data_IF_427851545974
#
_entry.id   IF_427851545974
#
_cell.length_a   1.000
_cell.length_b   1.000
_cell.length_c   1.000
_cell.angle_alpha   90.00
_cell.angle_beta   90.00
_cell.angle_gamma   90.00
#
_symmetry.space_group_name_H-M   'P 1'
#
loop_
_entity.id
_entity.type
_entity.pdbx_description
1 polymer ?
#
# COMPACT_ATOMS: atom_id res chain seq x y z
N UNK A 1 -11.53 -4.20 -47.16
CA UNK A 1 -10.35 -4.88 -45.88
C UNK A 1 -10.04 -3.62 -44.71
N UNK A 2 -11.09 -3.73 -43.83
CA UNK A 2 -11.18 -2.84 -42.29
C UNK A 2 -10.55 -3.64 -41.69
N UNK A 3 -9.35 -3.21 -41.21
CA UNK A 3 -8.60 -3.68 -39.62
C UNK A 3 -9.58 -2.52 -39.00
N UNK A 4 -9.91 -2.91 -38.02
CA UNK A 4 -9.96 -2.29 -36.23
C UNK A 4 -9.30 -3.15 -35.39
N UNK A 5 -8.08 -2.37 -35.15
CA UNK A 5 -6.90 -3.23 -33.70
C UNK A 5 -7.54 -2.19 -32.79
N UNK A 6 -7.79 -3.44 -31.53
CA UNK A 6 -8.36 -3.23 -30.42
C UNK A 6 -7.40 -2.48 -29.44
N UNK A 7 -8.25 -1.69 -29.08
CA UNK A 7 -7.56 -0.38 -27.83
C UNK A 7 -7.48 -1.43 -26.64
N UNK A 8 -6.49 -2.10 -26.10
CA UNK A 8 -6.30 -2.66 -24.69
C UNK A 8 -5.73 -1.78 -23.67
N UNK A 9 -6.47 -1.42 -22.44
CA UNK A 9 -6.42 -0.58 -21.05
C UNK A 9 -5.45 -1.48 -20.38
N UNK A 10 -3.88 -1.29 -20.73
CA UNK A 10 -2.84 -1.59 -19.44
C UNK A 10 -2.05 -0.57 -19.22
N UNK A 11 -2.14 -0.08 -18.14
CA UNK A 11 -1.19 0.91 -17.41
C UNK A 11 -1.63 1.05 -16.02
N UNK A 12 -1.32 0.47 -14.82
CA UNK A 12 -1.43 0.34 -13.53
C UNK A 12 -0.16 -0.52 -12.90
N UNK A 13 0.32 -0.23 -12.28
CA UNK A 13 1.35 -1.31 -11.19
C UNK A 13 3.10 -0.96 -11.33
N UNK A 14 3.37 0.33 -11.75
CA UNK A 14 4.85 0.83 -10.63
C UNK A 14 4.31 2.00 -9.83
N UNK A 15 4.67 1.96 -8.74
CA UNK A 15 4.76 3.05 -7.86
C UNK A 15 5.73 4.40 -8.56
N UNK A 16 5.90 5.39 -8.84
CA UNK A 16 6.98 6.54 -9.16
C UNK A 16 7.95 6.34 -8.33
N UNK A 17 9.08 5.72 -9.00
CA UNK A 17 10.31 5.64 -8.00
C UNK A 17 10.62 7.12 -7.89
N UNK A 18 10.95 7.32 -6.93
CA UNK A 18 11.09 8.23 -5.67
C UNK A 18 10.20 9.06 -5.10
N UNK A 19 10.36 8.93 -3.65
CA UNK A 19 9.26 10.05 -2.71
C UNK A 19 10.75 10.53 -1.78
N UNK A 20 10.44 11.90 -2.48
CA UNK A 20 11.46 13.00 -1.78
C UNK A 20 11.12 13.05 -0.20
N UNK A 21 11.31 13.13 0.70
CA UNK A 21 10.74 12.98 2.13
C UNK A 21 10.45 14.97 2.17
N UNK A 22 8.97 15.39 2.02
CA UNK A 22 8.39 16.69 1.50
C UNK A 22 9.05 17.66 3.33
N UNK A 23 10.20 18.45 3.45
CA UNK A 23 10.01 19.67 4.15
C UNK A 23 8.64 19.92 4.76
N UNK A 24 8.83 19.93 6.15
CA UNK A 24 7.30 20.28 6.80
C UNK A 24 7.16 21.80 6.00
N UNK A 25 7.31 22.59 5.60
CA UNK A 25 7.24 24.08 5.32
C UNK A 25 6.48 23.71 3.52
N UNK A 26 6.83 22.94 2.76
CA UNK A 26 6.82 22.38 1.21
C UNK A 26 5.34 21.89 1.71
N UNK A 27 4.62 21.61 2.80
CA UNK A 27 3.39 21.17 2.91
C UNK A 27 2.40 21.73 3.77
N UNK A 28 2.75 23.03 3.90
CA UNK A 28 1.63 24.08 4.66
C UNK A 28 0.78 24.43 3.58
N UNK A 29 1.04 24.24 2.43
CA UNK A 29 0.13 24.82 1.10
C UNK A 29 -0.39 23.89 0.54
N UNK A 30 -1.04 22.72 0.97
CA UNK A 30 -1.62 21.61 0.31
C UNK A 30 -3.38 22.02 0.34
N UNK A 31 -3.60 22.26 -0.89
CA UNK A 31 -4.93 23.19 -1.00
C UNK A 31 -5.87 22.23 -1.86
N UNK A 32 -6.93 21.61 -1.66
CA UNK A 32 -8.33 21.44 -2.33
C UNK A 32 -8.86 22.22 -3.34
N UNK A 33 -8.27 22.62 -4.36
CA UNK A 33 -9.15 23.18 -5.23
C UNK A 33 -9.15 22.97 -6.14
N UNK A 34 -9.62 24.01 -7.58
CA UNK A 34 -9.61 24.19 -9.09
C UNK A 34 -7.98 23.82 -9.77
N UNK A 35 -8.10 22.50 -10.10
CA UNK A 35 -6.47 22.31 -10.87
C UNK A 35 -6.55 22.18 -12.10
N UNK A 36 -5.68 22.94 -13.12
CA UNK A 36 -5.65 23.17 -14.26
C UNK A 36 -4.37 22.09 -14.78
N UNK A 37 -4.13 22.79 -16.17
CA UNK A 37 -3.16 22.17 -17.35
C UNK A 37 -2.27 22.94 -16.74
N UNK A 38 -0.78 22.70 -16.45
CA UNK A 38 0.46 22.81 -15.70
C UNK A 38 0.93 23.03 -14.79
N UNK A 39 -0.42 22.77 -13.70
CA UNK A 39 0.14 22.53 -12.59
C UNK A 39 1.17 21.61 -11.55
N UNK A 40 1.52 22.01 -10.75
CA UNK A 40 2.46 21.17 -10.06
C UNK A 40 1.40 20.60 -8.96
N UNK A 41 1.38 19.56 -8.67
CA UNK A 41 0.48 18.72 -7.69
C UNK A 41 1.17 17.67 -6.69
N UNK A 42 0.92 17.43 -6.01
CA UNK A 42 0.99 16.30 -5.09
C UNK A 42 -0.08 15.20 -5.30
N UNK A 43 0.00 14.27 -5.64
CA UNK A 43 -0.99 12.68 -6.08
C UNK A 43 -0.67 11.96 -4.95
N UNK A 44 -1.63 11.44 -4.45
CA UNK A 44 -1.52 10.10 -3.82
C UNK A 44 -1.37 9.13 -4.79
N UNK A 45 -0.84 8.00 -4.34
CA UNK A 45 -0.46 6.93 -5.01
C UNK A 45 -0.97 5.86 -4.43
N UNK A 46 -1.24 4.67 -4.79
CA UNK A 46 -2.35 3.24 -4.22
C UNK A 46 -1.32 3.12 -3.19
N UNK A 47 -0.12 2.97 -2.35
CA UNK A 47 0.72 2.93 -1.52
C UNK A 47 0.27 3.63 -0.34
N UNK A 48 -0.55 5.09 -0.27
CA UNK A 48 -1.01 5.69 0.78
C UNK A 48 0.01 7.10 0.30
N UNK A 49 1.09 7.21 -0.06
CA UNK A 49 2.39 8.17 -0.17
C UNK A 49 1.86 8.88 -1.05
N UNK A 50 2.34 10.39 -1.21
CA UNK A 50 2.28 11.82 -2.12
C UNK A 50 3.49 11.97 -3.13
N UNK A 51 3.37 11.70 -3.98
CA UNK A 51 4.24 12.10 -5.51
C UNK A 51 4.16 13.66 -6.07
N UNK A 52 4.88 14.08 -6.15
CA UNK A 52 4.65 15.42 -7.11
C UNK A 52 4.83 15.04 -8.62
N UNK A 53 4.18 15.82 -9.24
CA UNK A 53 3.76 15.54 -10.69
C UNK A 53 3.09 16.82 -10.92
N UNK A 54 3.07 16.75 -12.60
CA UNK A 54 2.79 17.77 -13.60
C UNK A 54 1.60 17.47 -14.48
N UNK A 55 0.43 18.46 -14.13
CA UNK A 55 -1.30 18.06 -14.51
C UNK A 55 -0.91 18.18 -16.60
N UNK A 56 -0.79 17.41 -16.90
CA UNK A 56 -0.90 17.25 -18.17
C UNK A 56 -2.46 17.38 -18.95
N UNK A 57 -3.51 16.97 -18.54
CA UNK A 57 -4.90 16.93 -19.28
C UNK A 57 -5.76 16.88 -18.25
N UNK A 58 -6.82 17.73 -18.13
CA UNK A 58 -7.37 18.06 -16.95
C UNK A 58 -8.94 17.21 -17.58
N UNK A 59 -9.60 16.16 -17.20
CA UNK A 59 -11.13 15.76 -17.28
C UNK A 59 -11.69 15.28 -16.15
N UNK A 60 -12.93 14.26 -16.43
CA UNK A 60 -13.33 13.42 -14.69
C UNK A 60 -11.90 13.27 -13.72
N UNK A 61 -10.66 12.71 -13.99
CA UNK A 61 -10.21 12.70 -13.77
C UNK A 61 -8.47 13.56 -14.46
N UNK A 62 -7.56 13.91 -13.27
CA UNK A 62 -5.71 14.56 -14.10
C UNK A 62 -5.03 13.10 -15.31
N UNK A 63 -5.08 13.58 -16.02
CA UNK A 63 -3.44 12.89 -16.38
C UNK A 63 -2.00 13.65 -15.81
N UNK A 64 -1.40 12.95 -15.24
CA UNK A 64 -0.27 13.62 -14.18
C UNK A 64 1.35 13.16 -14.77
N UNK A 65 2.01 13.57 -14.95
CA UNK A 65 3.37 13.49 -15.13
C UNK A 65 4.18 12.92 -14.15
N UNK A 66 4.40 12.35 -13.44
CA UNK A 66 5.76 11.88 -12.23
C UNK A 66 7.22 12.22 -12.59
N UNK A 67 7.86 12.57 -11.43
CA UNK A 67 9.30 12.93 -11.52
C UNK A 67 10.01 11.85 -12.53
N UNK A 68 9.54 10.27 -12.37
CA UNK A 68 10.25 9.31 -13.54
C UNK A 68 9.71 9.47 -14.64
N UNK A 69 8.85 10.39 -15.01
CA UNK A 69 8.09 10.67 -16.37
C UNK A 69 7.21 9.81 -16.76
N UNK A 70 6.90 9.10 -15.83
CA UNK A 70 5.59 7.76 -15.78
C UNK A 70 4.35 8.52 -16.03
N UNK A 71 3.31 8.41 -16.99
CA UNK A 71 2.13 9.30 -16.62
C UNK A 71 0.82 8.31 -16.20
N UNK A 72 0.27 8.75 -15.18
CA UNK A 72 -1.04 8.27 -14.70
C UNK A 72 -2.18 9.10 -14.69
N UNK A 73 -3.45 8.33 -15.25
CA UNK A 73 -4.82 9.23 -14.52
C UNK A 73 -4.95 8.92 -12.99
N UNK A 74 -5.12 10.05 -12.26
CA UNK A 74 -5.21 10.06 -10.73
C UNK A 74 -6.86 10.94 -10.64
N UNK A 75 -7.54 10.40 -9.86
CA UNK A 75 -8.92 10.85 -8.77
C UNK A 75 -8.88 12.16 -8.77
N UNK A 76 -9.49 13.08 -8.81
CA UNK A 76 -9.57 14.67 -8.52
C UNK A 76 -9.26 14.43 -6.51
N UNK A 77 -10.05 13.46 -6.21
CA UNK A 77 -10.04 13.65 -4.40
C UNK A 77 -8.51 12.77 -4.37
N UNK A 78 -7.61 12.57 -4.96
CA UNK A 78 -6.37 12.51 -4.52
C UNK A 78 -4.99 12.97 -5.23
N UNK A 79 -5.57 14.42 -5.61
CA UNK A 79 -4.99 15.32 -6.43
C UNK A 79 -4.61 16.80 -5.25
N UNK A 80 -3.61 17.17 -4.73
CA UNK A 80 -3.64 18.13 -3.99
C UNK A 80 -2.82 19.64 -4.75
N UNK A 81 -3.25 20.79 -4.90
CA UNK A 81 -2.63 21.76 -5.42
C UNK A 81 -1.85 22.25 -4.17
N UNK A 82 -0.65 22.59 -5.00
CA UNK A 82 1.00 23.11 -4.72
C UNK A 82 0.86 24.44 -5.32
N UNK A 83 -0.48 25.49 -4.80
CA UNK A 83 0.00 27.04 -5.42
C UNK A 83 0.95 27.64 -4.56
N UNK A 84 1.88 28.29 -5.29
CA UNK A 84 2.98 28.81 -5.09
C UNK A 84 2.97 30.17 -5.26
N UNK A 85 1.55 30.69 -5.18
CA UNK A 85 0.86 32.03 -5.50
C UNK A 85 -0.15 32.77 -4.04
N UNK A 86 0.59 32.48 -2.60
CA UNK A 86 0.13 33.78 -1.99
C UNK A 86 1.67 33.87 -1.15
N UNK A 87 2.36 35.69 -1.39
CA UNK A 87 3.53 35.73 -0.15
C UNK A 87 2.60 36.19 0.87
N UNK A 88 1.81 35.35 1.45
CA UNK A 88 1.55 35.28 3.12
C UNK A 88 1.58 33.55 3.26
N UNK A 89 2.24 33.26 4.07
CA UNK A 89 1.98 31.81 4.80
C UNK A 89 0.81 31.75 5.40
N UNK A 90 -0.43 32.09 4.91
CA UNK A 90 -1.90 32.31 5.98
C UNK A 90 -2.15 30.75 5.89
N UNK A 91 -2.01 30.27 7.09
CA UNK A 91 -2.48 28.36 7.41
C UNK A 91 -3.45 28.52 6.47
N UNK A 92 -3.33 27.46 5.75
CA UNK A 92 -4.70 26.72 5.59
C UNK A 92 -6.26 26.78 6.39
N UNK A 93 -6.92 27.77 6.06
CA UNK A 93 -8.03 27.83 7.01
C UNK A 93 -9.47 26.59 6.75
N UNK A 94 -8.91 25.92 7.48
CA UNK A 94 -10.60 24.85 7.72
C UNK A 94 -11.70 25.48 8.77
N UNK A 95 -12.96 25.57 8.13
CA UNK A 95 -13.75 25.34 9.07
C UNK A 95 -14.07 24.29 10.01
N UNK A 96 -14.28 24.71 11.38
CA UNK A 96 -13.68 23.66 12.10
C UNK A 96 -14.41 22.29 12.25
N UNK A 97 -15.63 22.10 10.95
CA UNK A 97 -16.44 21.39 10.88
C UNK A 97 -15.82 20.49 9.67
N UNK A 98 -15.51 21.24 8.86
CA UNK A 98 -15.44 20.56 7.45
C UNK A 98 -13.60 19.62 7.96
N UNK A 99 -13.38 19.90 8.70
CA UNK A 99 -11.99 18.91 9.15
C UNK A 99 -12.32 17.57 9.65
N UNK A 100 -11.63 16.38 9.33
CA UNK A 100 -11.84 15.33 10.27
C UNK A 100 -9.93 14.90 11.18
N UNK A 101 -10.50 15.07 12.63
CA UNK A 101 -11.51 15.34 13.36
C UNK A 101 -11.98 16.74 13.71
N UNK A 102 -12.47 16.85 13.67
CA UNK A 102 -13.47 18.65 14.33
C UNK A 102 -12.06 19.25 14.88
N UNK A 103 -11.97 20.54 14.30
CA UNK A 103 -10.55 21.18 14.93
C UNK A 103 -11.75 22.07 16.23
N UNK A 104 -10.99 21.63 17.48
CA UNK A 104 -11.36 21.89 18.60
C UNK A 104 -10.57 23.62 18.65
N UNK A 105 -11.85 24.50 19.10
CA UNK A 105 -11.67 26.16 19.39
C UNK A 105 -10.40 26.53 20.34
N UNK A 106 -10.25 25.58 21.22
CA UNK A 106 -8.75 25.73 21.90
C UNK A 106 -7.73 25.39 21.46
N UNK A 107 -7.46 24.70 20.26
CA UNK A 107 -6.14 24.45 19.82
C UNK A 107 -5.46 26.13 19.30
N UNK A 108 -4.22 25.70 19.69
CA UNK A 108 -3.26 26.84 19.76
C UNK A 108 -2.66 27.07 18.12
N UNK A 109 -3.70 28.17 17.82
CA UNK A 109 -3.78 28.62 15.99
C UNK A 109 -2.18 28.05 15.59
N UNK A 110 -1.07 28.81 16.20
CA UNK A 110 0.39 28.44 15.78
C UNK A 110 0.80 27.14 15.57
N UNK A 111 0.11 25.87 16.33
CA UNK A 111 0.64 25.11 16.53
C UNK A 111 -0.78 23.60 15.85
N UNK A 112 -1.20 24.50 15.17
CA UNK A 112 -2.20 23.26 14.81
C UNK A 112 -1.97 22.35 13.22
N UNK A 113 -2.01 21.45 12.77
CA UNK A 113 -1.37 20.86 11.97
C UNK A 113 -2.62 19.75 11.16
N UNK A 114 -3.01 20.48 10.25
CA UNK A 114 -4.21 19.34 9.12
C UNK A 114 -3.67 18.03 9.00
N UNK A 115 -5.36 17.44 8.86
CA UNK A 115 -4.86 16.10 8.44
C UNK A 115 -4.05 15.98 7.50
N UNK A 116 -4.02 16.62 6.36
CA UNK A 116 -2.96 16.36 5.15
C UNK A 116 -1.83 16.68 4.99
N UNK A 117 -1.47 17.30 6.18
CA UNK A 117 0.24 17.76 6.45
C UNK A 117 0.35 16.56 7.39
N UNK A 118 -0.13 16.22 8.35
CA UNK A 118 0.17 15.06 9.26
C UNK A 118 0.48 13.91 8.37
N UNK A 119 -0.04 13.28 7.81
CA UNK A 119 0.06 12.36 6.86
C UNK A 119 0.89 12.33 6.06
N UNK A 120 1.06 13.38 5.07
CA UNK A 120 2.14 13.94 4.23
C UNK A 120 3.85 13.62 4.74
N UNK A 121 3.47 13.72 6.10
CA UNK A 121 4.98 13.97 7.05
C UNK A 121 5.52 12.49 7.89
N UNK A 122 4.04 11.92 8.32
CA UNK A 122 4.26 10.94 8.92
C UNK A 122 4.13 9.47 8.30
N UNK A 123 3.41 8.99 7.33
CA UNK A 123 3.21 8.49 6.14
C UNK A 123 5.13 7.71 5.64
N UNK A 124 5.51 6.54 5.95
CA UNK A 124 6.67 5.76 5.45
C UNK A 124 6.44 4.67 4.98
N UNK A 125 7.42 4.44 3.31
CA UNK A 125 7.19 3.24 3.35
C UNK A 125 7.62 2.00 4.63
N UNK A 126 7.36 0.99 4.50
CA UNK A 126 7.73 -0.11 5.59
C UNK A 126 6.63 0.17 7.17
N UNK A 127 6.21 1.48 7.00
CA UNK A 127 5.05 1.98 8.34
C UNK A 127 5.22 3.16 8.64
N UNK A 128 4.40 3.94 9.19
CA UNK A 128 4.40 5.61 9.28
C UNK A 128 5.10 5.59 10.89
N UNK A 129 5.71 6.63 10.80
CA UNK A 129 6.30 7.50 12.20
C UNK A 129 5.40 6.58 13.64
N UNK A 130 5.93 6.02 14.44
CA UNK A 130 5.80 5.81 15.56
C UNK A 130 6.44 6.49 16.88
N UNK A 131 7.01 7.60 16.53
CA UNK A 131 7.53 8.39 18.13
C UNK A 131 7.35 10.25 17.06
N UNK A 132 7.19 11.10 18.42
CA UNK A 132 7.08 12.15 18.02
C UNK A 132 5.92 12.88 17.60
N UNK A 133 6.04 14.34 17.57
CA UNK A 133 4.41 15.28 17.60
C UNK A 133 3.71 14.58 16.31
N UNK A 134 4.14 14.52 15.16
CA UNK A 134 3.75 13.88 13.70
C UNK A 134 3.00 12.25 13.75
N UNK A 135 3.85 11.35 14.52
CA UNK A 135 3.41 9.99 15.17
C UNK A 135 1.93 10.29 15.78
N UNK A 136 1.96 10.93 17.42
CA UNK A 136 0.78 11.04 17.85
C UNK A 136 -0.60 11.87 17.25
N UNK A 137 -0.01 12.88 16.38
CA UNK A 137 -1.01 13.32 16.25
C UNK A 137 -1.87 12.41 14.92
N UNK A 138 -0.92 11.62 13.93
CA UNK A 138 -1.68 10.93 12.96
C UNK A 138 -2.30 9.45 13.40
N UNK A 139 -1.59 9.40 14.88
CA UNK A 139 -2.78 8.31 15.96
C UNK A 139 -3.96 9.11 15.78
N UNK A 140 -3.95 10.61 16.76
CA UNK A 140 -5.44 10.72 16.86
C UNK A 140 -5.93 10.79 15.68
N UNK A 141 -5.61 11.55 14.65
CA UNK A 141 -6.32 11.52 13.37
C UNK A 141 -6.98 10.11 12.56
N UNK A 142 -6.28 9.50 12.72
CA UNK A 142 -6.97 7.91 12.76
C UNK A 142 -8.04 7.46 13.74
N UNK A 143 -8.36 7.90 14.56
CA UNK A 143 -9.67 7.56 15.43
C UNK A 143 -10.81 8.31 14.63
N UNK A 144 -10.54 8.67 13.41
CA UNK A 144 -11.50 9.01 12.44
C UNK A 144 -11.35 9.16 11.12
N UNK A 145 -12.45 8.68 9.84
CA UNK A 145 -12.18 8.25 8.66
C UNK A 145 -12.58 9.74 7.85
N UNK A 146 -12.38 10.09 7.39
CA UNK A 146 -12.62 11.03 6.19
C UNK A 146 -13.62 11.06 5.44
N UNK A 147 -14.39 9.83 5.26
CA UNK A 147 -15.20 9.32 4.58
C UNK A 147 -16.27 8.15 5.35
N UNK A 148 -17.46 7.22 5.05
CA UNK A 148 -18.13 6.90 5.66
C UNK A 148 -17.97 5.25 4.54
N UNK A 149 -17.98 4.66 5.74
CA UNK A 149 -17.91 3.29 5.14
C UNK A 149 -19.01 2.45 4.43
N UNK A 150 -20.04 2.78 4.96
CA UNK A 150 -21.55 2.16 4.42
C UNK A 150 -21.73 2.77 2.96
N UNK A 151 -20.98 4.17 2.77
CA UNK A 151 -21.01 4.66 1.23
C UNK A 151 -20.11 3.75 -0.10
N UNK A 152 -19.68 2.39 0.23
CA UNK A 152 -18.59 2.34 -0.55
C UNK A 152 -18.90 1.17 -0.70
N UNK A 153 -19.15 0.99 -2.57
CA UNK A 153 -19.62 -0.27 -3.52
C UNK A 153 -18.95 -1.10 -3.66
N UNK A 154 -18.67 -2.34 -2.25
CA UNK A 154 -17.51 -2.83 -2.79
C UNK A 154 -18.00 -4.39 -3.62
N UNK A 155 -16.99 -4.71 -4.71
CA UNK A 155 -17.22 -6.30 -5.13
C UNK A 155 -17.43 -7.49 -4.05
N UNK A 156 -18.13 -8.70 -4.85
CA UNK A 156 -18.09 -9.74 -3.81
C UNK A 156 -17.33 -10.42 -2.90
N UNK A 157 -16.21 -10.48 -3.53
CA UNK A 157 -14.70 -10.79 -2.61
C UNK A 157 -14.04 -9.52 -1.27
N UNK A 158 -15.30 -8.27 -1.29
CA UNK A 158 -14.71 -7.27 -0.33
C UNK A 158 -13.06 -6.78 -0.35
N UNK A 159 -12.84 -7.10 -1.60
CA UNK A 159 -11.29 -6.58 -2.00
C UNK A 159 -11.33 -5.27 -2.82
N UNK A 160 -12.40 -4.66 -3.55
CA UNK A 160 -12.04 -3.49 -4.28
C UNK A 160 -13.28 -3.11 -4.37
N UNK A 161 -13.63 -1.22 -3.73
CA UNK A 161 -14.55 -0.81 -3.83
C UNK A 161 -14.47 0.22 -5.27
N UNK A 162 -16.05 0.48 -5.79
CA UNK A 162 -15.69 1.50 -6.83
C UNK A 162 -15.69 2.47 -6.72
N UNK A 163 -15.45 3.44 -5.39
CA UNK A 163 -15.02 5.02 -5.09
C UNK A 163 -13.29 4.92 -5.14
N UNK A 164 -12.85 3.49 -5.39
CA UNK A 164 -11.31 3.38 -4.80
C UNK A 164 -10.79 4.41 -3.61
N UNK A 165 -11.60 4.15 -2.61
CA UNK A 165 -11.39 4.99 -1.20
C UNK A 165 -11.10 3.96 -0.25
N UNK A 166 -10.05 3.84 0.56
CA UNK A 166 -9.34 3.19 1.28
C UNK A 166 -8.67 3.49 2.69
N UNK A 167 -8.35 3.31 3.67
CA UNK A 167 -7.23 3.31 4.84
C UNK A 167 -7.87 4.85 5.47
N UNK A 168 -7.33 4.86 6.29
CA UNK A 168 -7.61 6.23 7.13
C UNK A 168 -6.98 7.82 6.16
N UNK A 169 -6.04 7.63 4.96
CA UNK A 169 -6.33 8.48 4.03
C UNK A 169 -7.13 8.85 3.13
N UNK A 170 -8.22 7.80 2.74
CA UNK A 170 -9.38 8.18 1.76
C UNK A 170 -8.64 7.31 -0.04
N UNK A 171 -7.44 6.93 -0.07
CA UNK A 171 -6.72 7.07 -1.12
C UNK A 171 -7.31 5.72 -1.80
N UNK A 172 -6.57 6.33 -2.81
CA UNK A 172 -6.77 4.68 -3.34
C UNK A 172 -6.01 3.68 -3.45
N UNK A 173 -5.92 2.11 -3.44
CA UNK A 173 -5.27 1.38 -2.80
C UNK A 173 -5.53 -0.09 -3.82
N UNK A 174 -4.15 -0.96 -3.83
CA UNK A 174 -4.75 -1.94 -4.37
C UNK A 174 -4.03 -3.03 -2.73
N UNK A 175 -5.19 -4.11 -2.27
CA UNK A 175 -4.89 -5.08 -1.47
C UNK A 175 -4.39 -5.62 -1.72
N UNK A 176 -3.48 -6.31 -2.34
CA UNK A 176 -2.76 -7.09 -2.74
C UNK A 176 -1.07 -6.36 -2.69
N UNK A 177 -0.96 -5.21 -2.62
CA UNK A 177 0.04 -4.60 -2.72
C UNK A 177 0.12 -3.86 -1.19
N UNK A 178 0.78 -4.44 -0.09
CA UNK A 178 1.11 -4.31 1.05
C UNK A 178 -0.04 -3.22 1.58
N UNK A 179 -0.93 -3.94 1.52
CA UNK A 179 -2.25 -3.45 2.65
C UNK A 179 -2.51 -4.54 3.58
N UNK A 180 -3.05 -3.71 4.62
CA UNK A 180 -3.61 -4.99 5.78
C UNK A 180 -5.36 -4.56 5.80
N UNK A 181 -6.62 -6.07 5.66
CA UNK A 181 -7.64 -5.75 5.72
C UNK A 181 -7.77 -5.79 7.72
N UNK A 182 -8.70 -5.06 7.79
CA UNK A 182 -9.37 -5.14 9.36
C UNK A 182 -10.42 -5.69 9.80
N UNK A 183 -10.01 -6.97 10.55
CA UNK A 183 -11.21 -7.85 11.13
C UNK A 183 -12.50 -7.52 11.62
N UNK A 184 -12.63 -6.41 11.98
CA UNK A 184 -13.94 -5.94 12.47
C UNK A 184 -14.38 -5.42 11.23
N UNK A 185 -14.19 -3.96 10.27
CA UNK A 185 -15.08 -3.39 9.54
C UNK A 185 -14.91 -3.36 7.84
N UNK A 186 -13.77 -4.76 7.99
CA UNK A 186 -13.60 -5.33 5.99
C UNK A 186 -13.13 -4.21 5.87
N UNK A 187 -12.34 -2.64 5.78
CA UNK A 187 -11.92 -1.96 5.26
C UNK A 187 -10.05 -2.61 5.25
N UNK A 188 -9.45 -1.78 3.93
CA UNK A 188 -7.93 -1.95 3.58
C UNK A 188 -7.42 -0.77 3.96
N UNK A 189 -6.31 -1.48 4.46
CA UNK A 189 -5.03 -0.21 5.00
C UNK A 189 -3.59 -0.11 4.56
N UNK A 190 -3.44 0.54 3.70
CA UNK A 190 -1.57 0.86 3.59
C UNK A 190 -0.49 0.56 4.64
N UNK A 191 0.28 -0.39 4.46
CA UNK A 191 1.49 -0.33 5.02
C UNK A 191 2.18 1.04 5.30
N UNK A 192 2.20 2.05 4.76
CA UNK A 192 2.95 3.54 5.04
C UNK A 192 1.50 3.98 5.73
N UNK A 193 0.54 3.73 6.11
CA UNK A 193 -0.09 4.31 6.80
C UNK A 193 -0.75 3.98 8.29
N UNK A 194 0.03 2.66 8.38
CA UNK A 194 -0.20 2.14 10.08
C UNK A 194 1.04 2.16 10.66
N UNK A 195 1.07 2.08 11.75
CA UNK A 195 2.49 2.59 13.12
C UNK A 195 2.42 1.34 14.03
N UNK A 196 1.38 0.19 13.58
CA UNK A 196 1.82 -1.40 14.52
C UNK A 196 3.00 -2.08 14.33
N UNK A 197 3.48 -2.00 12.61
CA UNK A 197 4.43 -2.86 11.88
C UNK A 197 5.97 -2.82 12.53
N UNK A 198 6.23 -4.35 12.73
CA UNK A 198 7.84 -4.27 12.80
C UNK A 198 8.80 -4.67 11.66
N UNK A 199 8.00 -4.93 10.84
CA UNK A 199 9.10 -5.07 9.49
C UNK A 199 7.96 -4.60 8.62
N UNK A 200 8.57 -4.14 6.72
CA UNK A 200 7.64 -4.20 6.12
C UNK A 200 6.49 -5.41 5.31
N UNK A 201 5.54 -5.02 4.76
CA UNK A 201 4.56 -6.17 4.42
C UNK A 201 5.44 -7.11 3.26
N UNK A 202 5.08 -7.81 2.66
CA UNK A 202 5.18 -8.95 1.58
C UNK A 202 3.75 -8.31 0.64
N UNK A 203 4.41 -7.93 -0.54
CA UNK A 203 3.29 -8.06 -1.80
C UNK A 203 2.30 -9.33 -1.17
N UNK A 204 1.01 -9.52 -1.36
CA UNK A 204 -0.06 -10.99 -0.94
C UNK A 204 0.19 -11.10 0.25
N UNK A 205 0.90 -10.75 1.62
CA UNK A 205 1.09 -11.14 2.77
C UNK A 205 -0.10 -11.23 3.30
N UNK A 206 -1.68 -11.91 3.75
CA UNK A 206 -2.98 -11.54 4.30
C UNK A 206 -2.21 -12.45 5.66
N UNK A 207 -1.25 -13.22 6.46
CA UNK A 207 -0.98 -13.77 7.66
C UNK A 207 -1.31 -12.76 8.66
N UNK A 208 -2.23 -12.04 8.87
CA UNK A 208 -1.87 -10.83 10.05
C UNK A 208 -3.52 -10.94 10.56
N UNK A 209 -3.62 -11.01 11.51
CA UNK A 209 -5.17 -10.84 12.10
C UNK A 209 -4.87 -8.69 12.80
N UNK A 210 -5.44 -8.14 11.84
CA UNK A 210 -5.10 -6.82 11.94
C UNK A 210 -6.40 -5.75 12.43
N UNK A 211 -6.51 -5.17 13.48
CA UNK A 211 -7.42 -4.60 13.86
C UNK A 211 -7.14 -2.43 14.11
N UNK A 212 -7.96 -1.91 13.02
CA UNK A 212 -7.36 -0.26 12.99
C UNK A 212 -7.97 0.27 13.77
N UNK A 213 -7.48 1.62 13.72
CA UNK A 213 -7.70 2.38 15.23
C UNK A 213 -9.30 2.90 15.31
N UNK A 214 -9.62 2.97 13.91
CA UNK A 214 -11.12 3.29 14.28
C UNK A 214 -12.10 2.20 15.03
N UNK A 215 -11.81 1.16 14.60
CA UNK A 215 -12.36 -0.11 15.15
C UNK A 215 -11.67 -0.44 17.01
N UNK A 216 -10.63 -0.12 17.04
CA UNK A 216 -10.07 -0.36 18.46
C UNK A 216 -10.29 1.00 19.46
N UNK A 217 -10.79 1.78 18.59
CA UNK A 217 -10.92 3.43 19.50
C UNK A 217 -9.66 4.14 19.97
N UNK A 218 -8.29 3.65 19.54
CA UNK A 218 -7.12 3.37 20.23
C UNK A 218 -6.09 3.03 19.04
N UNK A 219 -4.67 2.93 19.62
CA UNK A 219 -3.67 2.13 18.61
C UNK A 219 -4.51 0.80 18.20
N UNK A 220 -3.54 0.27 17.00
CA UNK A 220 -4.17 -0.43 16.10
C UNK A 220 -3.49 -2.06 16.61
N UNK A 221 -3.84 -2.95 16.82
CA UNK A 221 -3.32 -3.96 16.99
C UNK A 221 -3.12 -5.22 15.92
N UNK A 222 -2.21 -5.74 16.26
CA UNK A 222 -1.52 -6.70 14.65
C UNK A 222 -1.34 -7.89 15.45
N UNK A 223 -1.41 -8.90 14.84
CA UNK A 223 -0.66 -10.03 15.56
C UNK A 223 -0.67 -11.27 13.98
N UNK A 224 0.72 -11.78 14.13
CA UNK A 224 1.13 -12.39 12.64
C UNK A 224 0.61 -13.80 12.66
N UNK A 225 0.31 -14.51 11.67
CA UNK A 225 -0.72 -15.85 12.05
C UNK A 225 0.73 -16.62 11.69
N UNK A 226 0.57 -18.05 12.25
CA UNK A 226 1.42 -19.11 11.99
C UNK A 226 1.29 -19.27 10.71
N UNK A 227 2.72 -19.54 9.78
CA UNK A 227 2.96 -19.99 8.52
C UNK A 227 3.26 -21.21 8.22
N UNK A 228 2.86 -22.05 7.41
CA UNK A 228 3.71 -23.32 7.08
C UNK A 228 4.93 -23.17 5.78
N UNK A 229 5.72 -24.21 5.28
CA UNK A 229 6.76 -24.30 4.46
C UNK A 229 5.73 -24.01 3.04
N UNK A 230 4.91 -24.53 2.90
CA UNK A 230 3.74 -24.19 1.60
C UNK A 230 3.40 -22.30 1.37
N UNK A 231 3.10 -22.27 2.58
CA UNK A 231 2.21 -20.91 3.15
C UNK A 231 3.56 -20.00 2.35
N UNK A 232 5.28 -20.12 3.31
CA UNK A 232 5.90 -19.55 2.92
C UNK A 232 6.35 -19.41 1.21
N UNK A 233 6.63 -20.85 0.63
CA UNK A 233 6.77 -20.77 -0.92
C UNK A 233 5.56 -20.00 -1.47
N UNK A 234 4.68 -20.26 -0.86
CA UNK A 234 3.66 -19.23 -1.89
C UNK A 234 3.82 -17.88 -1.97
N UNK A 235 3.94 -16.91 -0.30
CA UNK A 235 3.89 -16.07 -0.77
C UNK A 235 5.40 -15.49 -0.89
N UNK A 236 6.55 -16.36 -0.91
CA UNK A 236 7.90 -15.45 -1.76
C UNK A 236 7.58 -15.92 -3.15
N UNK A 237 7.20 -16.68 -3.65
CA UNK A 237 6.86 -16.50 -5.33
C UNK A 237 5.63 -15.73 -5.64
N UNK A 238 4.91 -15.18 -4.96
CA UNK A 238 3.15 -14.01 -5.14
C UNK A 238 4.30 -12.50 -4.61
N UNK A 239 5.38 -12.58 -3.86
CA UNK A 239 5.97 -11.46 -4.27
C UNK A 239 7.20 -11.15 -5.06
N UNK A 240 7.54 -12.16 -5.59
CA UNK A 240 8.64 -12.19 -6.99
C UNK A 240 7.49 -11.93 -7.92
N UNK A 241 6.92 -12.84 -8.38
CA UNK A 241 5.95 -12.34 -9.37
C UNK A 241 5.30 -11.35 -9.42
N UNK A 242 5.31 -10.44 -8.15
CA UNK A 242 4.92 -9.05 -8.51
C UNK A 242 5.70 -7.97 -8.55
N UNK A 243 7.07 -7.95 -8.10
CA UNK A 243 7.76 -7.61 -8.20
C UNK A 243 8.95 -7.46 -9.46
N UNK A 244 9.22 -8.26 -9.91
CA UNK A 244 9.63 -9.07 -11.23
C UNK A 244 8.44 -8.21 -12.60
N UNK A 245 7.48 -8.82 -12.09
CA UNK A 245 6.81 -9.23 -13.55
C UNK A 245 6.85 -10.55 -14.13
N UNK A 246 7.32 -11.57 -13.79
CA UNK A 246 7.60 -12.72 -14.25
C UNK A 246 6.85 -13.90 -13.82
N UNK A 247 6.73 -14.92 -14.05
CA UNK A 247 5.74 -16.10 -13.79
C UNK A 247 6.91 -17.12 -12.90
N UNK A 248 8.23 -17.14 -13.56
CA UNK A 248 8.98 -18.12 -12.75
C UNK A 248 10.15 -17.91 -12.45
N UNK A 249 11.00 -18.37 -11.43
CA UNK A 249 11.83 -17.92 -10.46
C UNK A 249 12.61 -18.89 -10.69
N UNK A 250 14.47 -18.92 -10.60
CA UNK A 250 14.93 -19.97 -10.13
C UNK A 250 14.89 -19.70 -8.23
N UNK A 251 15.21 -21.27 -8.03
CA UNK A 251 14.99 -21.66 -6.92
C UNK A 251 16.51 -21.24 -5.80
N UNK A 252 17.97 -21.54 -6.40
CA UNK A 252 18.84 -21.28 -5.36
C UNK A 252 18.82 -19.78 -5.82
N UNK A 253 19.23 -19.09 -7.26
CA UNK A 253 19.44 -18.05 -6.69
C UNK A 253 18.37 -16.28 -6.67
N UNK A 254 17.25 -16.80 -6.81
CA UNK A 254 16.42 -16.01 -6.50
C UNK A 254 15.18 -16.43 -5.11
N UNK A 255 14.36 -17.58 -5.32
CA UNK A 255 13.63 -17.99 -3.97
C UNK A 255 14.28 -18.33 -2.56
N UNK A 256 15.27 -18.94 -2.68
CA UNK A 256 16.24 -19.12 -1.65
C UNK A 256 16.96 -18.40 -1.09
N UNK A 257 17.34 -17.64 -2.27
CA UNK A 257 18.31 -16.01 -1.43
C UNK A 257 17.39 -15.35 -1.40
N UNK A 258 16.79 -14.93 -2.25
CA UNK A 258 15.34 -14.01 -1.17
C UNK A 258 14.88 -14.55 0.27
N UNK A 259 14.09 -15.64 -0.05
CA UNK A 259 13.92 -16.26 1.92
C UNK A 259 15.22 -16.32 2.72
N UNK A 260 16.38 -16.74 2.72
CA UNK A 260 17.54 -16.02 3.38
C UNK A 260 18.14 -14.97 3.66
N UNK A 261 17.74 -14.36 2.82
CA UNK A 261 18.08 -12.44 2.71
C UNK A 261 17.00 -11.70 3.90
N UNK A 262 16.00 -12.15 4.07
CA UNK A 262 15.21 -11.66 4.62
C UNK A 262 14.79 -12.31 5.43
N UNK A 263 14.97 -13.35 5.96
CA UNK A 263 14.31 -14.65 6.99
C UNK A 263 13.73 -14.17 8.23
N UNK A 264 14.31 -13.17 8.72
CA UNK A 264 14.14 -12.08 10.06
C UNK A 264 12.72 -11.32 9.88
N UNK A 265 12.67 -11.07 8.46
CA UNK A 265 11.81 -9.79 8.06
C UNK A 265 10.41 -10.48 7.72
N UNK A 266 10.50 -11.96 7.49
CA UNK A 266 9.57 -12.86 7.11
C UNK A 266 8.65 -12.78 8.68
N UNK A 267 9.01 -12.78 9.53
CA UNK A 267 8.27 -13.17 10.98
C UNK A 267 7.31 -14.57 10.95
N UNK A 268 8.38 -15.82 10.82
CA UNK A 268 8.09 -17.07 10.33
C UNK A 268 7.24 -18.05 11.48
N UNK A 269 7.48 -16.58 12.66
CA UNK A 269 6.69 -17.88 14.23
C UNK A 269 7.52 -18.95 14.41
N UNK A 270 7.25 -20.62 14.53
CA UNK A 270 8.06 -21.21 14.85
C UNK A 270 8.81 -21.68 13.86
N UNK A 271 8.77 -21.31 12.61
CA UNK A 271 9.92 -21.82 11.83
C UNK A 271 10.98 -20.69 11.45
N UNK A 272 11.16 -20.13 12.40
CA UNK A 272 12.38 -18.87 12.34
C UNK A 272 13.64 -19.42 12.95
N UNK A 273 13.75 -20.75 13.59
CA UNK A 273 14.55 -21.36 14.27
C UNK A 273 15.07 -22.04 13.55
N UNK A 274 14.82 -23.04 12.38
CA UNK A 274 15.14 -23.65 11.31
C UNK A 274 16.50 -23.30 10.74
N UNK A 275 17.45 -23.96 11.88
CA UNK A 275 18.95 -23.44 10.74
C UNK A 275 19.08 -23.53 9.69
N UNK A 276 20.12 -22.60 9.20
CA UNK A 276 20.27 -21.92 7.67
C UNK A 276 20.30 -23.14 6.76
N UNK A 277 20.83 -24.55 6.79
CA UNK A 277 21.50 -26.02 6.05
C UNK A 277 19.92 -26.51 5.94
N UNK A 278 19.07 -26.71 6.48
CA UNK A 278 17.46 -27.42 6.13
C UNK A 278 16.62 -26.54 5.49
N UNK A 279 16.78 -25.39 5.47
CA UNK A 279 15.99 -24.49 4.71
C UNK A 279 15.68 -24.19 3.52
N UNK A 280 16.62 -24.72 3.21
CA UNK A 280 16.74 -25.44 1.01
C UNK A 280 16.15 -26.77 0.80
N UNK A 281 16.14 -27.65 1.89
CA UNK A 281 15.79 -28.97 1.93
C UNK A 281 13.75 -28.83 2.05
N UNK A 282 13.26 -27.79 3.18
CA UNK A 282 12.13 -27.71 3.57
C UNK A 282 11.61 -27.00 2.29
N UNK A 283 11.82 -25.95 2.12
CA UNK A 283 11.22 -25.05 0.93
C UNK A 283 11.00 -25.57 -0.59
N UNK A 284 12.05 -26.62 -1.20
CA UNK A 284 12.59 -26.95 -2.02
C UNK A 284 11.30 -28.65 -1.80
N UNK A 285 11.14 -28.80 -1.31
CA UNK A 285 10.09 -29.64 -0.40
C UNK A 285 8.70 -29.57 -0.88
N UNK A 286 8.62 -28.43 -0.26
CA UNK A 286 6.87 -27.62 0.41
C UNK A 286 6.64 -26.97 -1.67
N UNK A 287 7.72 -26.78 -2.27
CA UNK A 287 7.43 -26.53 -4.06
C UNK A 287 7.34 -27.91 -4.33
N UNK A 288 7.38 -28.79 -4.77
CA UNK A 288 7.91 -30.12 -5.45
C UNK A 288 6.43 -30.45 -4.81
N UNK A 289 5.99 -30.99 -3.57
CA UNK A 289 4.95 -31.83 -2.93
C UNK A 289 3.33 -31.23 -3.30
N UNK A 290 3.30 -30.14 -3.80
CA UNK A 290 2.15 -29.11 -3.83
C UNK A 290 1.81 -28.52 -4.96
N UNK A 291 2.07 -29.98 -6.20
CA UNK A 291 1.71 -29.37 -7.52
C UNK A 291 0.31 -29.20 -7.68
N UNK A 292 -0.77 -28.72 -6.94
CA UNK A 292 -2.02 -27.76 -6.95
C UNK A 292 -1.56 -26.52 -7.85
N UNK A 293 -1.08 -25.94 -6.66
CA UNK A 293 -0.42 -24.98 -6.73
C UNK A 293 1.15 -24.05 -7.41
N UNK A 294 1.85 -25.19 -7.33
CA UNK A 294 3.25 -24.80 -8.16
C UNK A 294 3.42 -25.53 -9.44
N UNK A 295 3.76 -24.92 -9.80
CA UNK A 295 4.17 -25.67 -11.66
C UNK A 295 5.95 -25.38 -11.67
N UNK A 296 6.28 -26.69 -11.82
CA UNK A 296 7.99 -27.04 -11.98
C UNK A 296 8.39 -26.83 -13.56
N UNK A 297 9.56 -26.35 -13.96
CA UNK A 297 9.90 -25.77 -15.17
C UNK A 297 10.32 -26.73 -15.52
N UNK A 298 10.09 -28.64 -15.64
CA UNK A 298 10.27 -29.57 -15.82
C UNK A 298 8.87 -29.95 -16.28
N UNK A 299 7.93 -28.95 -16.44
CA UNK A 299 6.54 -29.78 -16.60
C UNK A 299 6.24 -28.53 -17.92
N UNK A 300 7.11 -27.94 -18.01
CA UNK A 300 6.82 -26.64 -19.26
C UNK A 300 7.68 -26.96 -20.21
N UNK A 301 9.04 -27.75 -20.02
CA UNK A 301 10.17 -28.29 -20.70
C UNK A 301 11.18 -26.76 -20.69
N UNK A 302 11.05 -26.38 -19.35
CA UNK A 302 12.19 -25.53 -19.08
C UNK A 302 13.23 -26.10 -17.95
N UNK A 303 14.11 -25.24 -17.64
CA UNK A 303 15.28 -25.87 -16.32
C UNK A 303 14.16 -26.36 -15.43
N UNK A 304 14.90 -27.48 -14.57
CA UNK A 304 14.25 -28.54 -13.84
C UNK A 304 14.28 -27.09 -12.16
N UNK A 305 15.27 -26.36 -11.92
CA UNK A 305 14.91 -25.34 -11.12
C UNK A 305 14.38 -24.41 -10.69
N UNK A 306 13.56 -23.95 -11.84
CA UNK A 306 12.29 -23.17 -12.11
C UNK A 306 11.42 -23.49 -11.50
N UNK A 307 10.34 -22.50 -10.65
CA UNK A 307 9.28 -22.68 -10.04
C UNK A 307 8.39 -21.50 -10.22
N UNK A 308 7.04 -21.56 -10.33
CA UNK A 308 6.06 -20.41 -10.39
C UNK A 308 4.72 -21.11 -10.18
N UNK A 309 3.54 -19.67 -9.78
CA UNK A 309 2.45 -20.50 -9.57
C UNK A 309 1.34 -20.81 -10.75
N UNK A 310 0.90 -21.83 -10.11
CA UNK A 310 -0.07 -22.43 -10.99
C UNK A 310 -1.15 -21.44 -11.65
N UNK A 311 -2.14 -20.92 -10.29
CA UNK A 311 -3.11 -20.02 -10.42
C UNK A 311 -2.01 -18.85 -9.71
N UNK A 312 -2.84 -17.53 -9.64
CA UNK A 312 -2.82 -16.17 -9.37
C UNK A 312 -3.64 -16.33 -8.17
N UNK A 313 -4.22 -17.07 -7.75
CA UNK A 313 -4.76 -17.13 -6.60
C UNK A 313 -3.80 -17.65 -5.31
N UNK A 314 -4.20 -16.36 -4.18
CA UNK A 314 -3.18 -15.61 -3.22
C UNK A 314 -3.15 -16.98 -2.07
N UNK A 315 -1.60 -16.45 -1.25
CA UNK A 315 -1.56 -17.41 -0.61
C UNK A 315 -2.56 -16.70 0.72
N UNK A 316 -3.73 -17.71 1.08
CA UNK A 316 -4.74 -17.52 2.31
C UNK A 316 -4.52 -18.00 3.35
N UNK A 317 -4.09 -17.21 4.41
CA UNK A 317 -4.43 -18.19 5.80
C UNK A 317 -5.67 -19.43 5.79
N UNK A 318 -5.25 -20.11 6.24
CA UNK A 318 -6.26 -21.47 6.62
C UNK A 318 -7.21 -20.81 7.58
N UNK A 319 -8.74 -20.97 7.10
CA UNK A 319 -9.40 -19.85 8.00
C UNK A 319 -9.77 -20.85 9.00
N UNK A 320 -9.45 -19.95 10.39
CA UNK A 320 -9.37 -20.37 11.61
C UNK A 320 -10.85 -20.57 11.63
N UNK A 321 -11.54 -21.13 12.13
CA UNK A 321 -13.15 -21.20 12.46
C UNK A 321 -13.06 -20.51 13.40
#
# INVERSE_FOLDING_TARGET
>A
GSAEDGQTRDGRTASPLLSLPLSPLSVSLLRMGGVSEGDDVLARWSDGLLYLGNVKRVSQCCLVRFEDNSEFWVLRKDIHSCKKNSLSPSPVSYHPECHTPTIEPEADSDSWICRQCVFAVATKRGGALKRGRFARLMQFMKLRLPYQLSSLDWDPQHLTNQQQCYCYCAGPGEWNLKMLQCGSCGQWFHEACTQCLTKPLLYGDRFYQFQCSVCTKGPETIQRLPMTWMDLAHLVLYHLSLCCKRKYFDFDHEILSFTNENWESLLLGALSDTPRQDRCHNLLNALNSHKDRFVSGKEIKKKKCLFGSTFQSRPTPSSTV
#
